data_IF_187816546357
#
_entry.id   IF_187816546357
#
_cell.length_a   1.000
_cell.length_b   1.000
_cell.length_c   1.000
_cell.angle_alpha   90.00
_cell.angle_beta   90.00
_cell.angle_gamma   90.00
#
_symmetry.space_group_name_H-M   'P 1'
#
loop_
_entity.id
_entity.type
_entity.pdbx_description
1 polymer ?
#
# COMPACT_ATOMS: atom_id res chain seq x y z
N UNK A 1 33.98 11.27 -24.31
CA UNK A 1 33.46 10.45 -23.34
C UNK A 1 32.03 9.84 -25.19
N UNK A 2 31.72 8.82 -25.61
CA UNK A 2 31.28 8.06 -27.14
C UNK A 2 30.33 9.47 -27.02
N UNK A 3 29.29 9.73 -26.17
CA UNK A 3 28.59 10.73 -26.64
C UNK A 3 28.21 12.00 -27.49
N UNK A 4 30.04 12.49 -27.12
CA UNK A 4 30.05 13.93 -27.32
C UNK A 4 30.83 13.79 -28.83
N UNK A 5 31.68 11.92 -29.30
CA UNK A 5 31.84 12.06 -30.45
C UNK A 5 30.81 11.45 -31.09
N UNK A 6 29.64 11.18 -30.65
CA UNK A 6 28.66 11.02 -31.83
C UNK A 6 27.76 12.46 -31.90
N UNK A 7 27.97 13.63 -30.89
CA UNK A 7 26.95 14.91 -31.11
C UNK A 7 28.22 15.71 -32.15
N UNK A 8 29.74 15.45 -32.01
CA UNK A 8 30.56 15.96 -33.27
C UNK A 8 29.82 15.32 -34.89
N UNK A 9 29.58 13.99 -34.35
CA UNK A 9 29.76 13.54 -35.64
C UNK A 9 28.23 13.96 -36.47
N UNK A 10 26.96 14.66 -35.92
CA UNK A 10 26.34 15.15 -36.10
C UNK A 10 25.99 16.48 -36.45
N UNK A 11 26.78 17.22 -35.55
CA UNK A 11 27.07 18.41 -35.96
C UNK A 11 28.00 18.46 -37.61
N UNK A 12 28.67 17.35 -37.87
CA UNK A 12 29.60 17.35 -39.05
C UNK A 12 29.38 17.06 -40.33
N UNK A 13 27.88 16.38 -39.93
CA UNK A 13 26.95 15.76 -41.07
C UNK A 13 25.99 16.94 -41.35
N UNK A 14 25.78 17.41 -40.04
CA UNK A 14 25.20 18.67 -41.00
C UNK A 14 25.44 19.71 -41.52
N UNK A 15 27.02 19.97 -41.04
CA UNK A 15 27.64 21.35 -41.93
C UNK A 15 27.84 20.93 -43.15
N UNK A 16 28.03 19.68 -43.62
CA UNK A 16 28.16 19.01 -45.07
C UNK A 16 27.41 19.53 -45.82
N UNK A 17 25.71 19.46 -45.03
CA UNK A 17 24.41 19.86 -45.65
C UNK A 17 23.75 18.69 -46.02
N UNK A 18 24.20 17.10 -45.70
CA UNK A 18 23.81 16.23 -45.82
C UNK A 18 22.94 15.80 -44.86
N UNK A 19 21.84 16.96 -44.53
CA UNK A 19 20.62 16.97 -43.72
C UNK A 19 19.91 15.47 -43.91
N UNK A 20 19.80 14.79 -44.69
CA UNK A 20 18.87 13.70 -44.88
C UNK A 20 19.68 12.28 -43.61
N UNK A 21 20.96 12.60 -44.27
CA UNK A 21 22.01 11.44 -43.40
C UNK A 21 21.93 12.11 -42.09
N UNK A 22 22.30 13.03 -41.50
CA UNK A 22 22.23 13.00 -39.98
C UNK A 22 20.67 13.37 -39.71
N UNK A 23 19.61 13.21 -39.83
CA UNK A 23 18.31 13.04 -39.88
C UNK A 23 18.01 11.72 -39.24
N UNK A 24 18.78 10.72 -40.41
CA UNK A 24 18.71 9.00 -40.36
C UNK A 24 19.43 8.78 -38.79
N UNK A 25 20.36 9.61 -38.65
CA UNK A 25 21.53 9.09 -37.92
C UNK A 25 21.13 9.48 -36.43
N UNK A 26 20.51 10.61 -36.83
CA UNK A 26 19.91 11.06 -35.08
C UNK A 26 19.24 10.43 -34.82
N UNK A 27 17.93 10.21 -35.61
CA UNK A 27 17.01 8.90 -35.53
C UNK A 27 17.54 7.34 -35.54
N UNK A 28 18.37 7.20 -35.24
CA UNK A 28 18.80 6.05 -35.17
C UNK A 28 19.96 5.86 -34.17
N UNK A 29 20.17 6.99 -33.35
CA UNK A 29 20.87 6.95 -32.05
C UNK A 29 19.91 7.08 -30.92
N UNK A 30 18.52 7.93 -31.52
CA UNK A 30 17.30 7.67 -30.11
C UNK A 30 16.87 5.84 -30.52
N UNK A 31 16.62 5.39 -31.62
CA UNK A 31 16.02 4.12 -31.40
C UNK A 31 17.37 3.20 -30.33
N UNK A 32 18.51 3.52 -31.05
CA UNK A 32 19.68 2.66 -30.80
C UNK A 32 19.46 2.87 -28.63
N UNK A 33 19.20 3.68 -28.28
CA UNK A 33 19.43 4.25 -27.11
C UNK A 33 17.77 4.08 -26.38
N UNK A 34 16.80 4.01 -26.94
CA UNK A 34 15.70 3.86 -26.64
C UNK A 34 16.29 2.12 -26.11
N UNK A 35 16.37 1.26 -27.05
CA UNK A 35 16.89 -0.12 -26.81
C UNK A 35 17.39 -0.48 -25.63
N UNK A 36 18.64 0.43 -25.42
CA UNK A 36 19.90 0.13 -24.57
C UNK A 36 18.98 0.45 -23.00
N UNK A 37 17.98 1.45 -23.48
CA UNK A 37 16.82 1.83 -21.78
C UNK A 37 16.05 0.51 -21.55
N UNK A 38 15.50 0.36 -22.67
CA UNK A 38 14.33 -0.99 -22.50
C UNK A 38 15.18 -2.21 -22.18
N UNK A 39 16.08 -1.96 -22.79
CA UNK A 39 16.60 -3.94 -22.08
C UNK A 39 17.64 -3.86 -20.96
N UNK A 40 17.37 -2.82 -20.04
CA UNK A 40 17.55 -2.90 -19.03
C UNK A 40 16.76 -3.09 -18.21
N UNK A 41 15.47 -2.31 -18.00
CA UNK A 41 14.26 -2.46 -18.19
C UNK A 41 13.82 -3.98 -17.94
N UNK A 42 14.07 -4.45 -19.10
CA UNK A 42 13.15 -5.79 -19.45
C UNK A 42 14.27 -6.88 -18.68
N UNK A 43 15.16 -6.66 -18.65
CA UNK A 43 16.26 -7.47 -17.84
C UNK A 43 15.97 -7.80 -16.16
N UNK A 44 15.54 -6.76 -15.33
CA UNK A 44 14.91 -6.11 -14.16
C UNK A 44 13.76 -6.86 -14.26
N UNK A 45 12.67 -6.89 -15.30
CA UNK A 45 11.53 -7.29 -15.28
C UNK A 45 11.75 -8.74 -15.38
N UNK A 46 12.50 -9.44 -16.29
CA UNK A 46 12.53 -10.90 -15.93
C UNK A 46 13.44 -11.57 -14.88
N UNK A 47 14.33 -10.97 -13.98
CA UNK A 47 14.59 -11.06 -13.06
C UNK A 47 13.89 -11.32 -11.78
N UNK A 48 12.72 -10.22 -11.81
CA UNK A 48 11.62 -10.58 -10.99
C UNK A 48 10.66 -11.46 -10.98
N UNK A 49 10.63 -12.00 -12.28
CA UNK A 49 9.39 -12.80 -12.96
C UNK A 49 10.72 -14.27 -12.37
N UNK A 50 11.49 -14.04 -12.67
CA UNK A 50 12.41 -15.37 -12.32
C UNK A 50 12.68 -15.96 -11.22
N UNK A 51 12.53 -14.94 -9.96
CA UNK A 51 12.45 -14.77 -8.83
C UNK A 51 14.29 -14.72 -8.19
N UNK A 52 15.15 -14.35 -9.24
CA UNK A 52 16.29 -14.19 -8.93
C UNK A 52 16.77 -12.57 -8.51
N UNK A 53 16.01 -11.38 -8.68
CA UNK A 53 16.09 -10.46 -7.91
C UNK A 53 16.50 -10.36 -6.38
N UNK A 54 17.93 -9.91 -6.22
CA UNK A 54 18.59 -9.95 -4.54
C UNK A 54 18.33 -8.87 -4.18
N UNK A 55 17.96 -7.29 -4.98
CA UNK A 55 17.30 -6.46 -4.03
C UNK A 55 16.13 -6.67 -3.49
N UNK A 56 15.02 -7.02 -4.59
CA UNK A 56 13.65 -7.46 -3.69
C UNK A 56 13.77 -8.88 -2.52
N UNK A 57 14.68 -9.55 -3.38
CA UNK A 57 14.62 -10.51 -1.75
C UNK A 57 15.36 -10.06 -0.29
N UNK A 58 15.96 -9.17 -0.26
CA UNK A 58 16.62 -8.40 0.32
C UNK A 58 16.03 -7.20 0.85
N UNK A 59 14.73 -6.45 0.19
CA UNK A 59 14.37 -5.62 0.47
C UNK A 59 13.24 -5.94 1.67
N UNK A 60 13.19 -5.31 2.93
CA UNK A 60 12.37 -5.57 4.19
C UNK A 60 11.24 -4.94 3.92
N UNK A 61 10.65 -5.54 3.36
CA UNK A 61 9.15 -5.17 2.19
C UNK A 61 8.33 -6.27 3.37
N UNK A 62 6.80 -5.59 3.35
CA UNK A 62 5.75 -6.54 3.85
C UNK A 62 5.01 -7.10 2.41
N UNK A 63 5.91 -7.36 1.64
CA UNK A 63 5.63 -8.27 0.30
C UNK A 63 6.33 -9.19 -0.01
N UNK A 64 5.82 -10.54 -0.51
CA UNK A 64 6.43 -11.61 -0.61
C UNK A 64 6.53 -11.69 -2.20
N UNK A 65 7.50 -11.87 -2.52
CA UNK A 65 8.11 -11.58 -3.95
C UNK A 65 7.64 -13.36 -4.50
N UNK A 66 7.87 -14.28 -3.93
CA UNK A 66 6.72 -15.15 -4.79
C UNK A 66 5.40 -15.12 -5.01
N UNK A 67 4.69 -14.28 -4.23
CA UNK A 67 3.33 -13.80 -4.85
C UNK A 67 3.10 -13.43 -5.99
N UNK A 68 2.08 -14.12 -6.99
CA UNK A 68 2.10 -13.49 -8.43
C UNK A 68 1.46 -11.63 -8.14
N UNK A 69 0.84 -11.63 -7.57
CA UNK A 69 0.15 -10.32 -7.24
C UNK A 69 1.19 -9.30 -6.49
N UNK A 70 2.06 -9.72 -5.96
CA UNK A 70 3.58 -9.10 -5.61
C UNK A 70 4.12 -8.65 -6.98
N UNK A 71 4.42 -9.94 -7.54
CA UNK A 71 5.43 -9.76 -8.85
C UNK A 71 4.87 -8.84 -9.90
N UNK A 72 3.46 -8.85 -10.28
CA UNK A 72 2.63 -8.07 -10.94
C UNK A 72 2.93 -6.81 -10.01
N UNK A 73 3.12 -6.11 -9.53
CA UNK A 73 3.02 -4.84 -8.14
C UNK A 73 4.72 -4.23 -8.67
N UNK A 74 5.66 -5.10 -8.18
CA UNK A 74 6.91 -5.14 -8.81
C UNK A 74 7.31 -4.54 -10.00
N UNK A 75 6.27 -5.56 -11.25
CA UNK A 75 6.91 -5.05 -12.28
C UNK A 75 6.11 -3.83 -13.18
N UNK A 76 5.19 -3.36 -12.42
CA UNK A 76 4.64 -2.75 -12.12
C UNK A 76 5.41 -1.15 -12.06
N UNK A 77 6.17 -1.25 -10.61
CA UNK A 77 6.72 -0.31 -10.39
C UNK A 77 8.17 -0.33 -10.97
N UNK A 78 9.28 -1.28 -11.45
CA UNK A 78 10.38 -0.81 -12.68
C UNK A 78 9.70 -0.27 -13.86
N UNK A 79 8.52 -0.10 -14.09
CA UNK A 79 7.78 0.96 -15.43
C UNK A 79 8.05 2.06 -14.82
N UNK A 80 7.10 1.97 -13.71
CA UNK A 80 6.90 3.22 -13.46
C UNK A 80 8.22 4.20 -13.18
N UNK A 81 9.43 3.15 -12.58
CA UNK A 81 10.52 3.76 -12.37
C UNK A 81 11.15 4.26 -13.74
N UNK A 82 11.41 3.31 -14.27
CA UNK A 82 11.69 4.22 -15.69
C UNK A 82 10.71 5.76 -16.46
N UNK A 83 9.70 5.25 -16.68
CA UNK A 83 8.69 6.48 -17.09
C UNK A 83 9.16 7.57 -15.96
N UNK A 84 9.28 7.51 -14.71
CA UNK A 84 9.87 8.75 -13.54
C UNK A 84 11.15 8.88 -14.10
N UNK A 85 12.20 8.43 -14.70
CA UNK A 85 13.41 8.99 -14.60
C UNK A 85 13.29 9.54 -16.09
N UNK A 86 12.62 8.94 -16.86
CA UNK A 86 12.94 9.15 -18.51
C UNK A 86 12.26 10.12 -18.99
N UNK A 87 10.74 10.71 -18.79
CA UNK A 87 9.90 11.66 -18.86
C UNK A 87 9.54 12.40 -18.04
N UNK A 88 9.40 12.40 -16.46
CA UNK A 88 8.50 13.06 -15.20
C UNK A 88 9.24 13.79 -14.98
N UNK A 89 10.38 13.17 -14.13
CA UNK A 89 11.62 14.50 -13.59
C UNK A 89 12.47 15.04 -14.60
N UNK A 90 12.64 16.47 -14.65
CA UNK A 90 13.74 16.74 -15.04
C UNK A 90 15.43 16.44 -15.13
N UNK A 91 15.77 16.46 -16.44
CA UNK A 91 16.94 16.12 -16.99
C UNK A 91 18.13 16.31 -15.32
N UNK A 92 18.24 17.52 -15.33
CA UNK A 92 19.36 17.79 -14.07
C UNK A 92 19.19 16.82 -12.51
N UNK A 93 17.64 16.55 -12.23
CA UNK A 93 17.90 15.53 -11.08
C UNK A 93 17.79 14.31 -11.18
N UNK A 94 17.58 13.57 -12.36
CA UNK A 94 17.98 12.30 -12.90
C UNK A 94 19.43 12.25 -12.95
N UNK A 95 20.08 13.51 -13.55
CA UNK A 95 21.36 12.97 -13.66
C UNK A 95 22.33 13.11 -12.23
N UNK A 96 21.97 14.19 -11.10
CA UNK A 96 22.22 14.26 -10.03
C UNK A 96 21.78 12.94 -9.13
N UNK A 97 20.74 12.19 -9.28
CA UNK A 97 20.11 11.16 -8.66
C UNK A 97 21.79 9.73 -8.95
N UNK A 98 21.73 9.85 -10.50
CA UNK A 98 22.46 8.34 -10.91
C UNK A 98 24.22 8.73 -10.40
N UNK A 99 24.39 10.42 -10.17
CA UNK A 99 26.27 10.81 -9.62
C UNK A 99 26.29 10.53 -8.01
N UNK A 100 24.87 10.02 -7.56
CA UNK A 100 25.20 9.93 -6.12
C UNK A 100 25.00 11.71 -5.59
N UNK A 101 24.91 12.63 -6.22
CA UNK A 101 24.70 13.63 -5.51
C UNK A 101 23.57 13.90 -4.61
N UNK A 102 22.14 13.03 -4.99
CA UNK A 102 21.00 13.47 -4.29
C UNK A 102 20.44 12.28 -4.62
N UNK A 103 20.27 11.89 -3.82
CA UNK A 103 18.39 10.73 -3.70
C UNK A 103 17.60 10.74 -4.18
N UNK A 104 16.54 10.52 -5.40
CA UNK A 104 15.10 11.18 -5.10
C UNK A 104 14.81 9.55 -4.54
N UNK A 105 13.98 9.43 -4.05
CA UNK A 105 13.12 8.12 -3.34
C UNK A 105 12.13 7.98 -3.63
N UNK A 106 11.79 6.67 -3.92
CA UNK A 106 10.09 5.81 -4.08
C UNK A 106 10.07 6.56 -6.07
N UNK A 107 10.98 6.69 -6.68
CA UNK A 107 10.72 7.24 -8.20
C UNK A 107 9.33 5.84 -8.84
N UNK A 108 9.25 4.66 -8.28
CA UNK A 108 8.55 3.58 -8.57
C UNK A 108 6.79 3.93 -8.27
N UNK A 109 7.15 5.04 -7.43
CA UNK A 109 5.41 5.35 -6.71
C UNK A 109 4.87 6.61 -7.25
N UNK A 110 6.45 7.84 -8.17
CA UNK A 110 6.37 8.92 -8.25
C UNK A 110 5.16 9.03 -9.57
N UNK A 111 4.99 8.14 -9.99
CA UNK A 111 4.01 7.76 -12.09
C UNK A 111 2.55 8.44 -11.29
N UNK A 112 2.34 7.33 -10.33
CA UNK A 112 1.30 6.87 -9.91
C UNK A 112 1.38 6.76 -8.29
N UNK A 113 -0.05 7.82 -7.92
CA UNK A 113 0.67 8.45 -6.81
C UNK A 113 -0.70 7.53 -5.56
N UNK A 114 0.75 6.53 -4.57
CA UNK A 114 0.47 6.05 -3.56
C UNK A 114 0.76 6.63 -2.02
N UNK A 115 -0.25 6.72 -1.24
CA UNK A 115 0.23 6.67 0.33
C UNK A 115 2.18 6.10 0.61
N UNK A 116 2.57 6.60 1.23
CA UNK A 116 3.46 5.44 1.85
C UNK A 116 3.45 6.12 3.16
N UNK A 117 2.87 6.71 3.90
CA UNK A 117 2.40 6.11 5.87
C UNK A 117 1.35 6.85 5.62
N UNK A 118 0.29 6.46 6.41
CA UNK A 118 -1.04 6.73 7.14
C UNK A 118 -1.17 6.68 8.16
N UNK A 119 -1.70 7.74 8.99
CA UNK A 119 -2.28 8.30 10.40
C UNK A 119 -3.90 7.88 10.51
N UNK A 120 -4.62 6.88 10.69
CA UNK A 120 -5.85 6.15 10.35
C UNK A 120 -6.47 7.08 11.62
N UNK A 121 -7.38 7.90 11.32
CA UNK A 121 -8.35 8.33 12.24
C UNK A 121 -9.88 7.58 12.43
N UNK A 122 -9.23 6.24 12.90
CA UNK A 122 -10.71 5.26 13.23
C UNK A 122 -11.73 5.83 14.10
N UNK A 123 -10.88 6.96 15.24
CA UNK A 123 -12.16 7.28 15.81
C UNK A 123 -13.50 8.09 14.98
N UNK A 124 -13.14 8.81 14.22
CA UNK A 124 -14.26 9.63 13.15
C UNK A 124 -14.50 8.40 12.36
N UNK A 125 -14.22 7.74 11.83
CA UNK A 125 -14.67 6.58 11.02
C UNK A 125 -16.16 5.73 11.39
N UNK A 126 -15.33 5.27 12.55
CA UNK A 126 -16.41 4.75 13.54
C UNK A 126 -17.19 5.10 14.23
N UNK A 127 -17.47 6.64 14.45
CA UNK A 127 -18.15 7.18 15.35
C UNK A 127 -19.25 7.68 14.34
N UNK A 128 -18.75 8.54 13.37
CA UNK A 128 -19.70 8.89 12.46
C UNK A 128 -19.80 8.47 11.01
N UNK A 129 -19.38 7.05 11.06
CA UNK A 129 -19.21 6.39 9.92
C UNK A 129 -18.24 6.19 8.78
N UNK A 130 -18.13 5.59 7.79
CA UNK A 130 -16.84 5.66 6.48
C UNK A 130 -17.55 5.00 5.24
N UNK A 131 -16.83 5.22 4.09
CA UNK A 131 -17.10 4.62 2.99
C UNK A 131 -16.34 3.83 2.55
N UNK A 132 -16.48 2.53 2.70
CA UNK A 132 -15.52 1.24 2.04
C UNK A 132 -15.95 0.86 0.61
N UNK A 133 -15.05 0.86 -0.37
CA UNK A 133 -15.26 0.21 -1.64
C UNK A 133 -16.47 0.80 -1.98
N UNK A 134 -16.67 2.21 -2.02
CA UNK A 134 -17.76 3.00 -2.55
C UNK A 134 -19.53 2.83 -1.66
N UNK A 135 -19.57 1.55 -0.36
CA UNK A 135 -20.33 0.99 0.30
C UNK A 135 -20.45 2.56 1.98
N UNK A 136 -21.36 3.08 2.20
CA UNK A 136 -21.78 3.38 3.19
C UNK A 136 -21.64 2.67 4.37
N UNK A 137 -20.97 2.85 5.39
CA UNK A 137 -21.12 2.29 6.89
C UNK A 137 -21.11 3.15 7.88
N UNK A 138 -22.05 2.77 7.76
CA UNK A 138 -22.62 3.23 9.48
C UNK A 138 -22.13 3.02 10.80
N UNK A 139 -22.38 4.34 11.75
CA UNK A 139 -21.57 3.33 12.94
C UNK A 139 -21.92 1.65 13.93
N UNK A 140 -21.13 1.07 14.35
CA UNK A 140 -21.17 0.11 14.79
C UNK A 140 -22.27 -0.23 16.19
N UNK A 141 -22.81 -1.22 16.49
CA UNK A 141 -23.71 -1.21 17.19
C UNK A 141 -23.23 -2.05 18.27
N UNK A 142 -21.71 -2.64 18.35
CA UNK A 142 -20.91 -3.25 19.09
C UNK A 142 -19.68 -3.47 19.25
N UNK A 143 -18.97 -3.78 20.30
CA UNK A 143 -18.00 -4.02 20.08
C UNK A 143 -17.13 -5.06 18.72
N UNK A 144 -17.57 -6.09 18.51
CA UNK A 144 -17.40 -7.05 17.82
C UNK A 144 -17.24 -5.89 16.02
N UNK A 145 -18.59 -5.36 16.22
CA UNK A 145 -18.71 -5.08 14.55
C UNK A 145 -17.74 -3.68 14.55
N UNK A 146 -17.45 -2.90 15.34
CA UNK A 146 -16.44 -2.00 14.86
C UNK A 146 -15.00 -2.82 15.25
N UNK A 147 -14.42 -3.59 15.84
CA UNK A 147 -13.41 -4.56 15.49
C UNK A 147 -13.14 -4.93 13.81
N UNK A 148 -14.52 -5.60 13.21
CA UNK A 148 -14.53 -6.23 11.83
C UNK A 148 -14.72 -4.59 11.15
N UNK A 149 -15.04 -3.48 11.04
CA UNK A 149 -15.32 -1.98 10.69
C UNK A 149 -13.35 -2.33 10.26
N UNK A 150 -12.75 -1.90 11.77
CA UNK A 150 -11.75 -1.22 11.79
C UNK A 150 -10.44 -2.21 10.96
N UNK A 151 -10.47 -3.77 10.82
CA UNK A 151 -9.96 -4.47 9.67
C UNK A 151 -10.14 -4.33 8.77
N UNK A 152 -11.66 -4.32 8.19
CA UNK A 152 -11.65 -3.62 6.76
C UNK A 152 -11.23 -2.53 6.19
N UNK A 153 -11.33 -1.24 7.09
CA UNK A 153 -10.49 0.36 7.20
C UNK A 153 -8.63 -0.07 6.86
N UNK A 154 -8.31 -0.87 7.80
CA UNK A 154 -6.95 -1.28 7.38
C UNK A 154 -6.69 -2.19 6.68
N UNK A 155 -7.43 -2.90 5.87
CA UNK A 155 -7.05 -3.16 4.43
C UNK A 155 -7.35 -2.70 3.14
N UNK A 156 -7.97 -1.53 3.91
CA UNK A 156 -8.54 -0.70 2.46
C UNK A 156 -7.26 0.35 2.44
N UNK A 157 -7.22 0.74 3.33
CA UNK A 157 -5.80 1.87 3.19
C UNK A 157 -4.66 1.13 3.04
N UNK A 158 -4.41 -0.36 3.71
CA UNK A 158 -3.19 -1.03 2.98
C UNK A 158 -2.95 -1.44 1.78
N UNK A 159 -4.44 -1.50 0.83
CA UNK A 159 -4.82 -1.58 -0.57
C UNK A 159 -4.26 -0.37 -1.32
N UNK A 160 -3.93 0.87 -0.55
CA UNK A 160 -3.41 2.13 -1.34
C UNK A 160 -2.45 2.86 -0.80
N UNK A 161 -1.92 2.31 -0.26
CA UNK A 161 -0.15 2.97 0.23
C UNK A 161 0.63 1.42 0.22
N UNK A 162 2.18 1.78 0.06
CA UNK A 162 3.33 1.05 0.07
C UNK A 162 4.28 0.86 1.33
N UNK A 163 3.61 1.97 2.61
CA UNK A 163 4.58 1.80 3.50
C UNK A 163 3.79 1.44 4.65
N UNK A 164 3.77 1.68 5.82
CA UNK A 164 3.15 1.81 6.96
C UNK A 164 1.56 2.78 6.92
N UNK A 165 1.11 2.28 8.42
CA UNK A 165 0.08 2.89 8.96
C UNK A 165 -0.43 2.76 10.20
N UNK A 166 -0.49 3.88 11.09
CA UNK A 166 -1.09 3.82 12.57
C UNK A 166 -2.37 4.08 12.99
N UNK A 167 -2.82 2.96 13.86
CA UNK A 167 -3.96 2.95 14.74
C UNK A 167 -3.90 3.17 15.98
N UNK A 168 -5.11 3.93 16.44
CA UNK A 168 -5.41 3.94 17.58
C UNK A 168 -6.21 2.54 18.67
N UNK A 169 -6.41 1.42 19.04
CA UNK A 169 -6.90 0.97 20.13
C UNK A 169 -7.99 1.30 20.21
N UNK A 170 -7.14 2.67 21.28
CA UNK A 170 -8.21 3.34 22.29
C UNK A 170 -9.20 3.80 21.99
N UNK A 171 -9.58 4.01 20.29
CA UNK A 171 -10.60 4.41 19.42
C UNK A 171 -12.14 3.22 19.00
N UNK A 172 -11.43 2.06 19.59
CA UNK A 172 -12.41 1.10 19.95
C UNK A 172 -13.46 0.96 21.22
N UNK A 173 -12.96 1.53 22.09
CA UNK A 173 -13.04 1.64 24.11
C UNK A 173 -14.78 1.99 23.81
N UNK A 174 -15.16 3.41 23.48
CA UNK A 174 -16.20 3.52 23.23
C UNK A 174 -17.43 2.56 23.15
N UNK A 175 -16.85 1.32 21.87
CA UNK A 175 -17.96 0.60 21.61
C UNK A 175 -17.84 -0.63 22.48
N UNK A 176 -16.84 -0.82 23.72
CA UNK A 176 -17.23 -1.69 24.65
C UNK A 176 -18.35 -1.68 25.53
N UNK A 177 -18.79 0.20 25.89
CA UNK A 177 -19.54 0.71 26.49
C UNK A 177 -21.14 0.38 25.98
N UNK A 178 -20.81 0.52 24.49
CA UNK A 178 -22.07 0.02 23.82
C UNK A 178 -22.36 -1.38 23.89
N UNK A 179 -21.55 -2.13 23.76
CA UNK A 179 -21.86 -3.52 23.65
C UNK A 179 -22.52 -4.06 25.41
N UNK A 180 -21.99 -3.66 26.40
CA UNK A 180 -22.11 -3.87 27.70
C UNK A 180 -23.64 -3.20 28.07
N UNK A 181 -24.06 -2.27 27.26
CA UNK A 181 -25.59 -1.88 27.35
C UNK A 181 -26.42 -2.58 26.57
N UNK A 182 -26.04 -3.40 25.36
CA UNK A 182 -26.85 -4.40 24.73
C UNK A 182 -26.84 -5.47 25.29
N UNK A 183 -25.90 -6.26 25.95
CA UNK A 183 -25.53 -7.45 26.41
C UNK A 183 -26.50 -7.18 28.48
N UNK A 184 -26.71 -6.18 28.42
CA UNK A 184 -26.97 -5.69 29.85
C UNK A 184 -28.69 -5.60 29.58
N UNK A 185 -29.46 -5.16 28.63
CA UNK A 185 -30.49 -5.38 28.14
C UNK A 185 -31.21 -6.51 27.75
N UNK A 186 -30.29 -7.56 26.85
CA UNK A 186 -30.20 -8.98 26.54
C UNK A 186 -30.37 -10.22 27.86
N UNK A 187 -29.65 -9.78 28.66
CA UNK A 187 -29.38 -10.59 30.05
C UNK A 187 -30.73 -10.39 30.81
N UNK A 188 -30.81 -8.62 30.59
CA UNK A 188 -32.65 -8.51 31.60
C UNK A 188 -33.59 -9.20 30.81
N UNK A 189 -33.62 -9.16 29.54
CA UNK A 189 -34.85 -9.88 29.02
C UNK A 189 -34.97 -11.05 29.17
N UNK A 190 -33.78 -12.53 29.36
CA UNK A 190 -33.74 -13.58 29.37
C UNK A 190 -34.26 -13.80 30.73
N UNK A 191 -33.98 -13.21 31.80
CA UNK A 191 -34.15 -13.57 33.21
C UNK A 191 -35.58 -13.07 33.68
N UNK A 192 -36.22 -12.34 32.36
CA UNK A 192 -37.70 -11.71 33.28
C UNK A 192 -38.19 -13.06 33.06
N UNK A 193 -38.72 -12.49 34.69
CA UNK A 193 -39.78 -13.76 35.62
C UNK A 193 -38.56 -14.81 36.52
N UNK A 194 -37.45 -14.19 36.29
CA UNK A 194 -36.71 -15.24 36.96
C UNK A 194 -36.29 -14.50 38.11
N UNK A 195 -36.12 -15.62 39.60
CA UNK A 195 -35.66 -14.75 41.12
C UNK A 195 -33.92 -14.99 41.01
N UNK A 196 -33.26 -13.67 40.01
CA UNK A 196 -32.05 -13.60 40.07
C UNK A 196 -31.76 -12.12 40.83
N UNK A 197 -30.56 -12.31 41.21
CA UNK A 197 -30.29 -11.14 42.04
C UNK A 197 -28.88 -10.57 41.34
N UNK A 198 -29.46 -8.42 41.19
CA UNK A 198 -28.89 -7.92 40.49
C UNK A 198 -27.11 -8.51 40.39
N UNK A 199 -26.53 -8.53 41.69
CA UNK A 199 -24.78 -9.07 41.50
C UNK A 199 -25.21 -9.83 40.50
N UNK A 200 -25.29 -10.83 40.52
CA UNK A 200 -25.60 -12.30 39.34
C UNK A 200 -25.67 -12.11 38.05
N UNK A 201 -26.58 -11.07 37.80
CA UNK A 201 -26.96 -10.73 36.71
C UNK A 201 -25.96 -9.92 36.30
N UNK A 202 -25.15 -8.52 37.23
CA UNK A 202 -23.75 -7.82 36.71
C UNK A 202 -22.90 -8.70 36.14
N UNK A 203 -22.52 -9.45 36.99
CA UNK A 203 -21.65 -11.13 36.96
C UNK A 203 -21.63 -11.88 34.93
N UNK A 204 -23.47 -11.79 35.23
CA UNK A 204 -23.61 -12.41 33.51
C UNK A 204 -22.57 -11.87 32.33
N UNK A 205 -23.47 -10.36 32.61
CA UNK A 205 -22.78 -9.14 31.76
C UNK A 205 -21.71 -9.10 32.14
N UNK A 206 -20.74 -8.83 32.39
CA UNK A 206 -19.70 -8.57 32.78
C UNK A 206 -18.66 -9.86 32.08
N UNK A 207 -18.88 -11.17 32.41
CA UNK A 207 -18.48 -12.38 31.96
C UNK A 207 -18.68 -12.05 30.08
N UNK A 208 -19.56 -11.78 29.63
CA UNK A 208 -20.23 -12.07 28.45
C UNK A 208 -19.36 -10.99 27.68
N UNK A 209 -19.81 -9.60 28.11
CA UNK A 209 -18.62 -8.73 27.59
C UNK A 209 -17.11 -9.01 27.42
N UNK A 210 -16.53 -9.58 28.03
CA UNK A 210 -15.21 -10.22 28.20
C UNK A 210 -14.73 -10.88 27.38
N UNK A 211 -15.88 -12.16 26.77
CA UNK A 211 -15.75 -12.81 26.14
C UNK A 211 -15.86 -12.10 24.82
N UNK A 212 -16.79 -11.16 24.44
CA UNK A 212 -17.33 -10.13 22.91
C UNK A 212 -15.70 -9.75 22.71
N UNK A 213 -15.05 -9.23 24.04
CA UNK A 213 -13.96 -8.44 24.02
C UNK A 213 -12.61 -9.02 23.04
N UNK A 214 -12.73 -10.18 24.21
CA UNK A 214 -11.69 -11.06 23.92
C UNK A 214 -11.66 -11.97 22.29
N UNK A 215 -13.05 -11.98 21.63
CA UNK A 215 -13.28 -12.48 20.60
C UNK A 215 -12.58 -11.41 19.62
N UNK A 216 -13.35 -9.92 20.09
CA UNK A 216 -12.63 -8.96 18.99
C UNK A 216 -11.49 -8.56 18.92
N UNK A 217 -10.46 -8.84 20.05
CA UNK A 217 -9.52 -8.98 19.48
C UNK A 217 -8.55 -10.03 19.21
N UNK A 218 -9.52 -11.24 18.96
CA UNK A 218 -8.67 -11.80 18.37
C UNK A 218 -9.00 -11.88 16.88
N UNK A 219 -10.34 -11.28 15.98
CA UNK A 219 -10.51 -10.85 14.97
C UNK A 219 -9.56 -10.02 14.62
N UNK A 220 -9.09 -9.02 15.18
CA UNK A 220 -8.35 -7.82 14.92
C UNK A 220 -6.96 -8.76 14.69
N UNK A 221 -6.33 -9.34 15.68
CA UNK A 221 -5.24 -9.92 15.55
C UNK A 221 -5.30 -11.04 14.19
N UNK A 222 -6.36 -11.50 14.34
CA UNK A 222 -6.12 -12.22 13.14
C UNK A 222 -6.37 -12.18 11.58
N UNK A 223 -6.93 -10.52 11.28
CA UNK A 223 -7.17 -10.55 10.04
C UNK A 223 -5.79 -9.74 9.98
N UNK A 224 -5.27 -8.80 11.21
CA UNK A 224 -4.12 -8.05 10.64
C UNK A 224 -3.07 -9.29 10.16
N UNK A 225 -2.64 -10.58 10.49
CA UNK A 225 -1.68 -11.05 10.48
C UNK A 225 -1.61 -12.01 9.00
N UNK A 226 -3.46 -12.28 8.46
CA UNK A 226 -3.53 -13.44 7.53
C UNK A 226 -4.23 -12.09 6.27
N UNK A 227 -4.56 -11.26 6.54
CA UNK A 227 -5.37 -10.12 5.37
C UNK A 227 -4.29 -10.05 4.29
N UNK A 228 -4.30 -10.49 3.32
CA UNK A 228 -3.59 -10.33 2.23
C UNK A 228 -4.69 -8.67 1.42
N UNK A 229 -3.56 -7.50 0.74
CA UNK A 229 -4.46 -6.58 -0.16
C UNK A 229 -4.00 -7.00 -1.68
N UNK A 230 -4.86 -6.25 -2.15
CA UNK A 230 -5.08 -6.72 -3.59
C UNK A 230 -3.86 -6.78 -4.02
N UNK A 231 -3.05 -5.71 -3.68
CA UNK A 231 -1.40 -5.57 -4.25
C UNK A 231 -0.33 -6.33 -3.70
N UNK A 232 -1.03 -7.44 -3.29
CA UNK A 232 -0.10 -8.70 -2.34
C UNK A 232 0.12 -8.56 -1.13
N UNK A 233 0.38 -7.36 -0.47
CA UNK A 233 1.06 -6.68 0.51
C UNK A 233 0.35 -6.85 1.77
N UNK A 234 0.81 -7.33 2.80
CA UNK A 234 0.29 -7.21 4.27
C UNK A 234 0.10 -6.11 5.13
N UNK A 235 -0.82 -6.00 5.87
CA UNK A 235 -1.19 -4.39 6.43
C UNK A 235 0.12 -4.19 7.32
N UNK A 236 0.96 -3.33 7.28
CA UNK A 236 1.97 -3.40 8.42
C UNK A 236 1.68 -1.91 8.89
N UNK A 237 1.32 -2.38 10.19
CA UNK A 237 0.96 -1.35 10.87
C UNK A 237 1.54 -1.48 12.42
#
# INVERSE_FOLDING_TARGET
NVEEIQDLVEDQIMRLGAYEVARRYITYRYVQNLKRTSNTTDERILSLIECNNEEVKQENSNKNPSVNSVQRDYMAGEVSKDLTNRLLLPKEIVDAHNEGILHFHDADYFAQHMHNCDLVNLEDMLQNGTVISGTLIEKPHSFSTACNIATQIIAQVASNQYGGQSISLAHLAPFVDVSRKKIAQEVKAELEGLDVSEERRHQIVERRLRQEISRGVQTIQYQVVTLMTTNGQAPFI
#
